data_IF_337933727054
#
_entry.id   IF_337933727054
#
_cell.length_a   1.000
_cell.length_b   1.000
_cell.length_c   1.000
_cell.angle_alpha   90.00
_cell.angle_beta   90.00
_cell.angle_gamma   90.00
#
_symmetry.space_group_name_H-M   'P 1'
#
loop_
_entity.id
_entity.type
_entity.pdbx_description
1 polymer ?
#
# COMPACT_ATOMS: atom_id res chain seq x y z
N UNK A 1 13.41 74.84 111.02
CA UNK A 1 14.59 74.53 110.10
C UNK A 1 15.57 73.75 109.31
N UNK A 2 15.89 73.93 107.93
CA UNK A 2 16.00 72.56 106.99
C UNK A 2 17.31 71.98 107.48
N UNK A 3 17.72 70.85 106.70
CA UNK A 3 18.16 70.56 105.38
C UNK A 3 17.03 69.40 105.31
N UNK A 4 17.44 69.14 103.69
CA UNK A 4 16.95 68.44 102.85
C UNK A 4 18.00 66.96 102.51
N UNK A 5 17.43 65.54 102.17
CA UNK A 5 18.10 64.34 102.03
C UNK A 5 18.17 64.52 100.45
N UNK A 6 18.99 64.07 100.10
CA UNK A 6 18.94 63.52 98.32
C UNK A 6 18.42 62.26 98.62
N UNK A 7 17.67 61.61 97.76
CA UNK A 7 17.04 60.70 96.99
C UNK A 7 17.37 60.69 95.80
N UNK A 8 18.30 60.17 95.34
CA UNK A 8 19.12 59.90 93.91
C UNK A 8 18.02 58.47 93.14
N UNK A 9 16.99 58.46 92.78
CA UNK A 9 16.57 57.70 91.49
C UNK A 9 17.52 57.21 90.63
N UNK A 10 17.82 55.92 90.67
CA UNK A 10 18.42 55.22 89.21
C UNK A 10 17.21 54.59 88.31
N UNK A 11 17.03 54.85 87.03
CA UNK A 11 16.63 53.93 86.28
C UNK A 11 16.53 52.76 86.50
N UNK A 12 16.08 51.90 87.03
CA UNK A 12 16.41 50.03 86.98
C UNK A 12 16.22 49.61 85.65
N UNK A 13 16.90 49.46 84.71
CA UNK A 13 16.80 48.80 83.70
C UNK A 13 17.07 47.78 83.19
N UNK A 14 15.41 47.20 83.92
CA UNK A 14 15.73 45.86 83.57
C UNK A 14 15.43 45.33 82.30
N UNK A 15 16.66 44.44 81.78
CA UNK A 15 17.08 43.69 80.79
C UNK A 15 16.47 42.31 80.99
N UNK A 16 15.09 42.53 79.91
CA UNK A 16 14.66 41.58 79.55
C UNK A 16 15.37 41.13 78.41
N UNK A 17 16.23 39.66 78.92
CA UNK A 17 16.38 38.14 77.34
C UNK A 17 15.31 37.98 76.98
N UNK A 18 15.06 38.98 76.17
CA UNK A 18 14.23 38.21 75.15
C UNK A 18 14.90 37.22 74.64
N UNK A 19 14.90 35.94 74.60
CA UNK A 19 15.28 34.32 74.04
C UNK A 19 15.00 35.43 72.29
N UNK A 20 16.00 34.79 71.85
CA UNK A 20 15.61 34.78 69.96
C UNK A 20 15.04 33.16 69.71
N UNK A 21 13.82 33.55 69.47
CA UNK A 21 13.35 32.38 68.48
C UNK A 21 14.66 31.47 68.21
N UNK A 22 14.57 30.38 68.34
CA UNK A 22 15.75 29.46 67.25
C UNK A 22 15.13 29.52 65.76
N UNK A 23 15.80 30.75 64.99
CA UNK A 23 15.35 30.67 63.65
C UNK A 23 16.07 29.49 62.58
N UNK A 24 15.55 28.53 62.55
CA UNK A 24 15.53 27.28 61.51
C UNK A 24 15.70 28.04 59.95
N UNK A 25 17.14 28.49 59.63
CA UNK A 25 17.42 28.80 58.02
C UNK A 25 16.98 27.13 57.08
N UNK A 26 15.91 27.70 56.71
CA UNK A 26 15.90 26.31 55.78
C UNK A 26 16.54 27.12 54.72
N UNK A 27 17.73 26.46 54.18
CA UNK A 27 18.48 27.01 52.86
C UNK A 27 17.98 26.07 51.68
N UNK A 28 17.29 26.67 51.07
CA UNK A 28 16.58 26.16 49.81
C UNK A 28 18.08 25.79 48.84
N UNK A 29 18.36 24.59 48.88
CA UNK A 29 19.24 23.93 47.75
C UNK A 29 18.67 24.17 46.44
N UNK A 30 19.23 24.50 46.05
CA UNK A 30 18.45 24.84 44.53
C UNK A 30 18.79 23.12 43.63
N UNK A 31 17.60 22.83 42.98
CA UNK A 31 18.04 21.60 42.36
C UNK A 31 18.93 21.19 41.87
N UNK A 32 19.83 20.45 41.68
CA UNK A 32 21.00 19.99 40.69
C UNK A 32 21.05 19.06 40.06
N UNK A 33 20.52 19.02 38.79
CA UNK A 33 20.29 17.65 37.87
C UNK A 33 21.61 17.45 37.80
N UNK A 34 22.29 15.51 38.04
CA UNK A 34 22.76 15.00 37.90
C UNK A 34 23.89 14.79 39.06
N UNK A 35 23.35 15.58 40.15
CA UNK A 35 23.47 14.90 41.83
C UNK A 35 23.99 13.67 42.43
N UNK A 36 23.18 12.60 41.87
CA UNK A 36 22.37 11.36 42.37
C UNK A 36 21.37 11.48 43.42
N UNK A 37 20.48 12.83 43.13
CA UNK A 37 19.63 12.78 44.33
C UNK A 37 18.61 13.40 43.43
N UNK A 38 17.20 12.49 43.84
CA UNK A 38 15.98 13.72 43.37
C UNK A 38 15.95 14.63 44.24
N UNK A 39 15.99 16.02 43.61
CA UNK A 39 15.13 17.29 44.54
C UNK A 39 14.34 17.51 44.11
N UNK A 40 13.24 18.24 44.77
CA UNK A 40 11.71 18.66 44.71
C UNK A 40 11.11 18.85 43.71
N UNK A 41 12.55 19.70 42.56
CA UNK A 41 11.45 19.91 41.14
C UNK A 41 11.98 18.93 39.93
N UNK A 42 12.99 17.89 40.25
CA UNK A 42 13.14 16.93 39.56
C UNK A 42 12.25 15.13 39.65
N UNK A 43 12.47 14.66 38.65
CA UNK A 43 11.41 13.52 38.50
C UNK A 43 12.52 12.50 38.29
N UNK A 44 13.54 12.33 37.78
CA UNK A 44 14.88 11.21 37.91
C UNK A 44 16.08 12.64 38.03
N UNK A 45 17.00 11.70 38.58
CA UNK A 45 18.14 11.83 38.95
C UNK A 45 19.42 10.39 39.03
N UNK A 46 19.82 10.39 37.92
CA UNK A 46 20.80 9.59 37.89
C UNK A 46 22.49 9.38 38.25
N UNK A 47 22.61 11.14 38.52
CA UNK A 47 24.27 10.83 39.13
C UNK A 47 25.26 11.50 37.69
N UNK A 48 24.46 12.07 36.64
CA UNK A 48 24.76 12.70 35.58
C UNK A 48 24.21 13.53 34.82
N UNK A 49 25.04 14.33 33.68
CA UNK A 49 24.38 15.08 32.89
C UNK A 49 23.84 14.53 31.28
N UNK A 50 24.03 13.86 31.11
CA UNK A 50 24.42 13.11 29.96
C UNK A 50 22.30 13.11 29.43
N UNK A 51 22.06 13.42 28.17
CA UNK A 51 20.50 13.64 27.73
C UNK A 51 20.48 12.35 27.31
N UNK A 52 20.94 11.08 27.06
CA UNK A 52 20.91 10.27 25.99
C UNK A 52 20.59 9.13 26.56
N UNK A 53 20.54 9.02 27.62
CA UNK A 53 20.04 7.57 28.89
C UNK A 53 18.95 7.84 29.23
N UNK A 54 18.55 7.06 30.32
CA UNK A 54 16.92 7.06 31.40
C UNK A 54 16.92 8.34 31.77
N UNK A 55 17.61 9.50 32.34
CA UNK A 55 17.22 10.66 32.77
C UNK A 55 18.06 11.59 31.82
N UNK A 56 17.56 12.28 31.46
CA UNK A 56 18.03 13.77 30.90
C UNK A 56 19.07 14.36 31.58
N UNK A 57 19.70 15.45 31.07
CA UNK A 57 20.32 16.20 32.11
C UNK A 57 19.67 17.49 32.05
N UNK A 58 18.41 17.23 32.24
CA UNK A 58 16.96 18.52 32.57
C UNK A 58 16.32 17.62 33.67
N UNK A 59 16.58 16.16 34.22
CA UNK A 59 15.73 15.46 35.10
C UNK A 59 14.47 14.85 35.21
N UNK A 60 14.14 15.17 33.47
CA UNK A 60 12.80 14.16 33.25
C UNK A 60 13.46 13.18 32.92
N UNK A 61 12.38 11.90 32.60
CA UNK A 61 12.67 10.69 32.70
C UNK A 61 12.95 11.02 30.73
N UNK A 62 13.45 9.89 30.04
CA UNK A 62 13.57 9.98 28.61
C UNK A 62 12.55 8.83 28.11
N UNK A 63 11.61 9.50 27.15
CA UNK A 63 10.46 8.54 26.73
C UNK A 63 10.10 9.18 25.44
N UNK A 64 9.45 7.87 24.54
CA UNK A 64 9.72 8.10 23.09
C UNK A 64 8.56 9.29 22.85
N UNK A 65 8.77 10.23 21.64
CA UNK A 65 8.46 11.20 21.52
C UNK A 65 9.07 12.91 22.36
N UNK A 66 10.15 12.65 22.78
CA UNK A 66 10.47 14.13 23.14
C UNK A 66 11.97 14.88 22.98
N UNK A 67 11.97 14.05 21.94
CA UNK A 67 13.15 14.62 20.33
C UNK A 67 14.35 13.91 21.02
N UNK A 68 14.43 13.06 22.27
CA UNK A 68 15.82 12.27 22.78
C UNK A 68 16.11 10.94 22.76
N UNK A 69 16.62 10.46 20.96
CA UNK A 69 17.02 9.12 21.15
C UNK A 69 18.07 8.60 22.12
N UNK A 70 17.79 7.64 22.73
CA UNK A 70 18.53 6.80 23.97
C UNK A 70 19.87 6.33 22.93
N UNK A 71 20.72 6.10 24.06
CA UNK A 71 22.30 5.76 23.49
C UNK A 71 22.86 4.70 24.01
N UNK A 72 22.23 4.70 25.55
CA UNK A 72 22.44 3.58 26.57
C UNK A 72 21.66 2.25 26.66
N UNK A 73 20.64 2.18 25.41
CA UNK A 73 19.72 1.00 24.99
C UNK A 73 20.39 0.35 23.79
N UNK A 74 20.52 -0.79 23.32
CA UNK A 74 20.57 -1.77 21.91
C UNK A 74 19.13 -2.22 22.01
N UNK A 75 19.65 -2.68 20.72
CA UNK A 75 18.26 -3.44 19.76
C UNK A 75 17.55 -4.76 20.47
N UNK A 76 16.39 -4.48 20.97
CA UNK A 76 15.66 -5.16 22.07
C UNK A 76 15.97 -5.17 23.36
N UNK A 77 16.35 -4.20 23.36
CA UNK A 77 15.92 -3.98 25.23
C UNK A 77 14.67 -2.78 25.19
N UNK A 78 13.84 -3.59 26.58
CA UNK A 78 13.16 -2.56 26.53
C UNK A 78 13.01 -1.05 26.48
N UNK A 79 12.15 -0.43 25.54
CA UNK A 79 12.31 0.89 26.04
C UNK A 79 13.52 1.24 25.01
N UNK A 80 13.81 0.63 24.38
CA UNK A 80 14.79 0.60 23.02
C UNK A 80 13.74 1.70 21.98
N UNK A 81 14.67 2.67 21.53
CA UNK A 81 13.99 3.46 20.36
C UNK A 81 14.77 3.93 19.47
N UNK A 82 14.69 3.41 18.00
CA UNK A 82 15.34 3.77 17.26
C UNK A 82 15.58 4.85 16.58
N UNK A 83 14.71 5.93 16.38
CA UNK A 83 14.55 7.00 16.51
C UNK A 83 13.60 7.75 17.36
N UNK A 84 13.88 9.02 17.64
CA UNK A 84 12.62 10.17 17.88
C UNK A 84 13.11 11.40 17.30
N UNK A 85 12.05 11.71 16.94
CA UNK A 85 12.05 13.09 16.48
C UNK A 85 11.10 14.02 17.08
N UNK A 86 10.40 13.66 18.09
CA UNK A 86 9.71 14.89 19.19
C UNK A 86 8.33 15.43 18.57
N UNK A 87 8.10 14.94 17.23
CA UNK A 87 6.97 15.49 16.90
C UNK A 87 5.41 14.61 16.94
N UNK A 88 4.23 14.55 16.25
CA UNK A 88 3.29 13.83 16.14
C UNK A 88 2.91 12.89 15.12
N UNK A 89 3.58 13.11 13.84
CA UNK A 89 3.15 12.87 12.97
C UNK A 89 3.86 11.69 12.22
N UNK A 90 2.99 10.45 12.65
CA UNK A 90 3.78 9.09 11.95
C UNK A 90 3.78 8.84 10.84
N UNK A 91 3.13 9.15 9.50
CA UNK A 91 3.71 9.57 8.08
C UNK A 91 5.03 10.32 7.55
N UNK A 92 6.05 10.70 8.45
CA UNK A 92 7.55 10.73 7.89
C UNK A 92 8.17 9.78 8.52
N UNK A 93 9.60 10.20 8.96
CA UNK A 93 11.02 9.01 9.08
C UNK A 93 10.77 8.38 11.03
N UNK A 94 9.85 8.79 11.92
CA UNK A 94 10.05 8.24 12.89
C UNK A 94 8.27 7.93 13.03
N UNK A 95 8.18 6.63 13.37
CA UNK A 95 6.65 6.20 13.78
C UNK A 95 6.51 6.98 15.38
N UNK A 96 5.58 7.30 15.86
CA UNK A 96 5.02 7.83 17.77
C UNK A 96 5.71 6.73 18.32
N UNK A 97 5.49 5.28 17.70
CA UNK A 97 6.33 4.25 18.36
C UNK A 97 7.57 4.77 18.38
N UNK A 98 8.23 5.19 18.04
CA UNK A 98 10.10 5.38 17.82
C UNK A 98 10.57 3.95 17.35
N UNK A 99 9.98 3.99 16.47
CA UNK A 99 10.40 3.04 15.19
C UNK A 99 10.84 3.59 13.95
N UNK A 100 11.57 3.23 13.51
CA UNK A 100 11.98 4.01 12.08
C UNK A 100 10.74 3.32 10.82
N UNK A 101 9.89 4.44 10.44
CA UNK A 101 9.29 4.22 9.45
C UNK A 101 9.03 3.53 8.47
N UNK A 102 8.95 2.23 8.07
CA UNK A 102 9.54 1.34 7.22
C UNK A 102 7.88 0.45 6.15
N UNK A 103 8.00 -0.02 5.36
CA UNK A 103 7.16 -0.74 4.36
C UNK A 103 7.05 -1.88 4.92
N UNK A 104 5.42 -1.96 5.04
CA UNK A 104 4.88 -2.76 5.93
C UNK A 104 4.25 -2.53 7.46
N UNK A 105 4.75 -1.49 8.15
CA UNK A 105 4.33 -1.15 9.40
C UNK A 105 3.36 -0.42 9.56
N UNK A 106 2.35 -0.86 8.44
CA UNK A 106 0.44 -0.32 8.23
C UNK A 106 0.99 1.16 7.94
N UNK A 107 1.64 2.31 8.12
CA UNK A 107 1.33 3.92 7.97
C UNK A 107 2.39 4.07 6.87
N UNK A 108 1.47 5.03 5.65
CA UNK A 108 1.82 5.51 4.47
C UNK A 108 2.88 6.77 4.99
N UNK A 109 4.26 6.58 4.81
CA UNK A 109 5.34 7.86 4.33
C UNK A 109 4.20 8.85 3.39
N UNK A 110 4.57 10.06 3.57
CA UNK A 110 4.18 11.45 2.89
C UNK A 110 5.32 12.43 2.52
N UNK A 111 6.22 12.57 3.52
CA UNK A 111 7.41 13.32 3.47
C UNK A 111 8.60 13.00 2.30
N UNK A 112 8.11 11.98 1.76
CA UNK A 112 8.96 11.54 0.57
C UNK A 112 8.29 11.67 -0.32
N UNK A 113 8.85 12.44 -1.47
CA UNK A 113 8.96 12.22 -3.49
C UNK A 113 8.33 10.84 -3.41
N UNK A 114 8.11 10.69 -4.45
CA UNK A 114 7.90 10.12 -5.64
C UNK A 114 9.55 9.33 -6.05
N UNK A 115 10.22 8.34 -5.99
CA UNK A 115 11.38 7.92 -6.60
C UNK A 115 12.46 7.90 -5.84
N UNK A 116 12.21 8.36 -3.98
CA UNK A 116 13.08 8.30 -2.94
C UNK A 116 13.25 6.85 -2.68
N UNK A 117 14.52 6.60 -2.27
CA UNK A 117 14.43 4.82 -2.17
C UNK A 117 13.75 4.52 -0.77
N UNK A 118 13.02 5.21 -0.01
CA UNK A 118 12.56 4.49 1.25
C UNK A 118 10.56 5.87 0.86
N UNK A 119 10.42 6.11 -0.36
CA UNK A 119 8.94 6.05 -0.68
C UNK A 119 8.65 5.15 -0.84
N UNK A 120 6.85 4.77 -0.04
CA UNK A 120 6.52 4.44 -0.63
C UNK A 120 4.61 4.86 -1.09
N UNK A 121 4.42 3.65 -1.90
CA UNK A 121 2.59 4.57 -2.62
C UNK A 121 2.17 3.77 -2.08
N UNK A 122 1.85 2.94 -1.09
CA UNK A 122 0.95 2.52 0.21
C UNK A 122 1.74 1.35 0.70
N UNK A 123 0.61 1.42 2.46
CA UNK A 123 1.70 0.38 3.28
C UNK A 123 0.13 0.01 3.97
N UNK A 124 0.10 -1.58 4.18
CA UNK A 124 -1.70 -1.77 4.56
C UNK A 124 -1.22 -3.02 5.70
N UNK A 125 0.21 -2.95 6.13
CA UNK A 125 0.70 -3.71 7.17
C UNK A 125 0.67 -4.77 7.05
N UNK A 126 0.51 -5.95 6.42
CA UNK A 126 0.25 -6.63 6.07
C UNK A 126 0.95 -7.47 4.88
N UNK A 127 1.49 -9.51 5.22
CA UNK A 127 2.48 -9.59 4.23
C UNK A 127 2.03 -9.95 3.09
N UNK A 128 0.25 -9.69 2.26
CA UNK A 128 0.03 -10.63 1.80
C UNK A 128 0.37 -9.27 0.13
N UNK A 129 0.78 -10.09 -0.74
CA UNK A 129 1.25 -9.83 -1.90
C UNK A 129 -0.04 -9.46 -3.29
N UNK A 130 -0.98 -10.33 -2.98
CA UNK A 130 -2.36 -10.00 -3.60
C UNK A 130 -3.44 -9.51 -3.16
N UNK A 131 -3.21 -8.44 -2.82
CA UNK A 131 -4.18 -7.24 -2.54
C UNK A 131 -3.74 -6.19 -3.18
N UNK A 132 -4.53 -4.67 -2.60
CA UNK A 132 -3.98 -3.23 -3.95
C UNK A 132 -2.57 -3.11 -3.00
N UNK A 133 -1.63 -3.70 -1.97
CA UNK A 133 -0.40 -2.86 -1.68
C UNK A 133 0.58 -4.11 -1.81
N UNK A 134 1.38 -4.09 -2.69
CA UNK A 134 2.62 -5.03 -2.40
C UNK A 134 3.20 -5.41 -1.26
N UNK A 135 4.17 -6.04 -1.11
CA UNK A 135 5.16 -6.19 0.18
C UNK A 135 6.17 -5.45 -0.13
N UNK A 136 6.63 -4.67 -0.99
CA UNK A 136 7.42 -3.70 -1.37
C UNK A 136 7.05 -2.10 -1.48
N UNK A 137 5.36 -1.88 -1.02
CA UNK A 137 5.28 -1.13 -0.91
C UNK A 137 5.09 -0.21 -2.39
N UNK A 138 5.09 -1.19 -3.42
CA UNK A 138 4.36 -0.35 -4.81
C UNK A 138 2.98 -0.66 -4.35
N UNK A 139 2.24 -0.12 -5.52
CA UNK A 139 0.38 -0.43 -6.18
C UNK A 139 0.84 -1.64 -6.47
N UNK A 140 -0.27 -2.44 -6.48
CA UNK A 140 -0.58 -3.86 -7.27
C UNK A 140 -1.57 -3.09 -8.46
N UNK A 141 -1.00 -3.96 -9.87
CA UNK A 141 -1.73 -3.41 -11.14
C UNK A 141 -1.67 -4.38 -11.94
N UNK A 142 -2.57 -4.68 -13.05
CA UNK A 142 -2.05 -5.50 -13.98
C UNK A 142 -0.49 -5.16 -15.08
N UNK A 143 -0.01 -6.66 -15.35
CA UNK A 143 0.98 -6.59 -15.88
C UNK A 143 2.37 -6.94 -15.00
N UNK A 144 2.01 -7.01 -13.27
CA UNK A 144 3.14 -6.96 -12.75
C UNK A 144 3.84 -8.06 -11.97
N UNK A 145 2.71 -8.99 -12.65
CA UNK A 145 2.99 -11.14 -12.64
C UNK A 145 2.55 -11.30 -11.31
N UNK A 146 1.33 -10.33 -10.97
CA UNK A 146 0.20 -11.24 -9.68
C UNK A 146 -0.52 -10.95 -9.49
N UNK A 147 -1.59 -11.86 -9.79
CA UNK A 147 -2.87 -11.64 -9.53
C UNK A 147 -3.75 -11.63 -7.86
N UNK A 148 -4.63 -10.59 -7.94
CA UNK A 148 -5.18 -9.62 -6.86
C UNK A 148 -6.42 -10.63 -6.38
N UNK A 149 -6.06 -11.33 -5.58
CA UNK A 149 -7.43 -12.07 -4.94
C UNK A 149 -8.53 -11.31 -3.67
N UNK A 150 -7.98 -10.27 -3.50
CA UNK A 150 -8.84 -9.78 -2.85
C UNK A 150 -10.62 -8.85 -3.06
N UNK A 151 -10.27 -8.87 -4.59
CA UNK A 151 -11.13 -8.33 -5.63
C UNK A 151 -11.76 -9.15 -6.18
N UNK A 152 -13.16 -9.59 -6.35
CA UNK A 152 -14.03 -10.46 -6.78
C UNK A 152 -14.76 -10.63 -7.99
N UNK A 153 -14.41 -11.46 -9.16
CA UNK A 153 -15.35 -11.31 -10.23
C UNK A 153 -16.20 -10.50 -10.35
N UNK A 154 -16.36 -9.66 -11.70
CA UNK A 154 -17.05 -8.79 -11.75
C UNK A 154 -17.34 -7.33 -11.12
N UNK A 155 -16.16 -7.46 -9.94
CA UNK A 155 -15.90 -5.98 -9.23
C UNK A 155 -15.21 -5.33 -10.12
N UNK A 156 -15.11 -3.89 -10.53
CA UNK A 156 -14.12 -2.65 -10.66
C UNK A 156 -12.46 -3.22 -10.42
N UNK A 157 -11.61 -3.55 -11.27
CA UNK A 157 -10.01 -3.75 -11.12
C UNK A 157 -10.05 -4.83 -10.86
N UNK A 158 -10.62 -5.95 -10.74
CA UNK A 158 -10.84 -7.61 -11.27
C UNK A 158 -9.56 -7.96 -12.01
N UNK A 159 -8.36 -8.76 -11.81
CA UNK A 159 -8.11 -9.51 -13.00
C UNK A 159 -8.35 -10.93 -12.57
N UNK A 160 -8.44 -11.35 -13.94
CA UNK A 160 -8.93 -13.46 -14.22
C UNK A 160 -7.57 -13.75 -14.26
N UNK A 161 -6.18 -13.01 -14.60
CA UNK A 161 -4.64 -13.36 -14.66
C UNK A 161 -3.88 -11.93 -14.40
N UNK A 162 -2.59 -12.17 -14.59
CA UNK A 162 -1.76 -12.09 -14.44
C UNK A 162 -0.13 -12.61 -14.82
N UNK A 163 0.18 -12.16 -16.17
CA UNK A 163 1.92 -12.87 -16.24
C UNK A 163 2.80 -12.05 -16.03
N UNK A 164 2.83 -10.96 -15.86
CA UNK A 164 3.87 -9.74 -15.71
C UNK A 164 4.27 -9.44 -16.84
N UNK A 165 3.82 -9.47 -17.83
CA UNK A 165 4.24 -8.92 -19.14
C UNK A 165 3.69 -8.15 -19.63
N UNK A 166 4.12 -7.81 -21.46
CA UNK A 166 3.45 -6.98 -21.74
C UNK A 166 2.87 -7.12 -23.13
N UNK A 167 2.72 -8.55 -23.52
CA UNK A 167 1.87 -9.31 -24.51
C UNK A 167 0.74 -9.48 -24.85
N UNK A 168 -0.01 -9.05 -25.39
CA UNK A 168 -1.37 -8.92 -25.90
C UNK A 168 -2.18 -10.08 -25.85
N UNK A 169 -1.05 -10.81 -27.45
CA UNK A 169 -0.88 -12.04 -28.04
C UNK A 169 -0.71 -13.55 -27.06
N UNK A 170 -1.07 -13.18 -25.77
CA UNK A 170 -1.00 -14.46 -25.20
C UNK A 170 -2.52 -14.87 -24.17
N UNK A 171 -1.89 -15.71 -23.21
CA UNK A 171 -3.15 -16.44 -22.61
C UNK A 171 -3.84 -14.98 -21.39
N UNK A 172 -3.23 -14.12 -21.23
CA UNK A 172 -3.45 -13.13 -20.17
C UNK A 172 -3.08 -11.39 -20.75
N UNK A 173 -4.16 -11.22 -21.35
CA UNK A 173 -4.16 -10.11 -21.97
C UNK A 173 -3.58 -8.65 -20.93
N UNK A 174 -2.75 -7.83 -21.65
CA UNK A 174 -2.70 -6.51 -20.78
C UNK A 174 -3.67 -5.77 -20.44
N UNK A 175 -4.72 -6.07 -20.02
CA UNK A 175 -5.73 -5.84 -19.04
C UNK A 175 -5.97 -6.50 -18.52
N UNK A 176 -5.28 -7.55 -17.95
CA UNK A 176 -5.54 -8.43 -16.72
C UNK A 176 -6.70 -9.50 -17.18
N UNK A 177 -7.30 -8.98 -18.37
CA UNK A 177 -8.47 -10.12 -18.99
C UNK A 177 -7.51 -11.22 -19.56
N UNK A 178 -8.69 -12.82 -19.53
CA UNK A 178 -8.25 -13.89 -20.50
C UNK A 178 -8.87 -13.61 -21.60
N UNK A 179 -6.92 -14.08 -22.72
CA UNK A 179 -7.51 -13.69 -23.83
C UNK A 179 -8.77 -14.62 -24.31
N UNK A 180 -9.55 -14.54 -25.46
CA UNK A 180 -11.03 -15.06 -26.04
C UNK A 180 -11.33 -14.52 -27.58
N UNK A 181 -12.30 -15.13 -27.76
CA UNK A 181 -12.32 -15.15 -29.53
C UNK A 181 -12.93 -13.68 -29.40
N UNK A 182 -12.97 -12.94 -30.56
CA UNK A 182 -13.93 -11.64 -30.67
C UNK A 182 -13.45 -10.62 -29.54
N UNK A 183 -12.04 -10.45 -29.10
CA UNK A 183 -11.95 -9.62 -28.73
C UNK A 183 -10.76 -8.52 -28.69
N UNK A 184 -10.83 -8.80 -30.45
CA UNK A 184 -10.02 -7.55 -31.05
C UNK A 184 -8.23 -8.23 -31.22
N UNK A 185 -8.01 -9.16 -30.48
CA UNK A 185 -6.35 -9.63 -30.67
C UNK A 185 -6.64 -11.48 -30.87
N UNK A 186 -5.98 -11.81 -31.62
CA UNK A 186 -5.27 -13.29 -32.22
C UNK A 186 -4.86 -13.65 -31.07
N UNK A 187 -5.45 -13.84 -30.10
CA UNK A 187 -4.63 -14.99 -28.85
C UNK A 187 -3.85 -16.78 -29.35
N UNK A 188 -4.10 -17.64 -28.28
CA UNK A 188 -3.09 -18.62 -28.14
C UNK A 188 -4.19 -19.84 -28.97
N UNK A 189 -4.07 -20.45 -30.29
CA UNK A 189 -4.91 -21.17 -30.10
C UNK A 189 -6.03 -20.52 -31.20
N UNK A 190 -6.27 -19.92 -31.41
CA UNK A 190 -7.26 -18.94 -32.38
C UNK A 190 -6.33 -18.95 -33.77
N UNK A 191 -7.18 -19.11 -34.94
CA UNK A 191 -7.06 -19.12 -36.14
C UNK A 191 -7.05 -17.71 -36.68
N UNK A 192 -8.03 -16.91 -36.14
CA UNK A 192 -8.67 -15.70 -36.70
C UNK A 192 -9.48 -14.49 -35.43
N UNK A 193 -9.45 -13.57 -35.31
CA UNK A 193 -9.83 -12.87 -34.18
C UNK A 193 -10.83 -11.29 -35.35
N UNK A 194 -11.98 -11.12 -35.38
CA UNK A 194 -12.56 -9.70 -36.09
C UNK A 194 -13.00 -9.03 -34.75
N UNK A 195 -12.63 -9.34 -33.87
CA UNK A 195 -13.33 -7.96 -32.57
C UNK A 195 -14.79 -8.18 -32.60
N UNK A 196 -15.48 -9.96 -32.58
CA UNK A 196 -16.99 -9.38 -32.11
C UNK A 196 -17.07 -11.42 -32.01
N UNK A 197 -18.24 -11.41 -31.38
CA UNK A 197 -18.78 -12.92 -31.26
C UNK A 197 -19.91 -13.68 -32.14
N UNK A 198 -19.90 -12.40 -33.95
CA UNK A 198 -20.90 -13.51 -34.85
C UNK A 198 -20.09 -13.94 -35.59
N UNK A 199 -20.46 -15.19 -35.84
CA UNK A 199 -20.29 -16.34 -36.26
C UNK A 199 -20.74 -15.89 -38.07
N UNK A 200 -21.09 -14.96 -38.80
CA UNK A 200 -21.22 -14.79 -39.94
C UNK A 200 -20.61 -13.99 -40.50
N UNK A 201 -19.61 -13.58 -39.94
CA UNK A 201 -18.63 -12.35 -40.77
C UNK A 201 -17.45 -12.78 -40.91
N UNK A 202 -16.09 -12.90 -40.62
CA UNK A 202 -14.84 -12.78 -41.08
C UNK A 202 -14.41 -14.16 -40.39
N UNK A 203 -14.76 -14.39 -38.93
CA UNK A 203 -14.19 -14.99 -38.30
C UNK A 203 -15.69 -16.46 -37.26
N UNK A 204 -15.33 -17.33 -37.15
CA UNK A 204 -16.52 -18.47 -37.05
C UNK A 204 -16.07 -19.19 -35.99
N UNK A 205 -15.83 -19.43 -34.20
CA UNK A 205 -15.11 -19.75 -33.56
C UNK A 205 -13.92 -19.90 -33.19
N UNK A 206 -13.15 -18.35 -33.79
CA UNK A 206 -11.67 -18.12 -33.98
C UNK A 206 -11.25 -19.48 -35.09
N UNK A 207 -12.02 -19.72 -36.00
CA UNK A 207 -11.75 -20.38 -37.18
C UNK A 207 -11.47 -19.57 -38.15
N UNK A 208 -10.56 -19.03 -39.06
CA UNK A 208 -11.17 -18.78 -40.23
C UNK A 208 -12.46 -19.33 -41.17
N UNK A 209 -13.56 -18.08 -41.04
CA UNK A 209 -14.75 -18.78 -42.00
C UNK A 209 -14.42 -19.98 -43.40
N UNK A 210 -15.03 -20.78 -43.91
CA UNK A 210 -15.28 -21.48 -45.25
C UNK A 210 -15.59 -22.23 -45.23
N UNK A 211 -16.58 -21.60 -46.52
CA UNK A 211 -17.68 -22.36 -47.42
C UNK A 211 -17.85 -23.65 -46.83
N UNK A 212 -18.80 -24.70 -46.29
CA UNK A 212 -19.10 -25.48 -45.83
C UNK A 212 -19.01 -25.81 -44.14
N UNK A 213 -18.89 -24.88 -43.25
CA UNK A 213 -18.74 -24.84 -42.06
C UNK A 213 -20.02 -24.81 -41.68
N UNK A 214 -21.19 -24.56 -41.93
CA UNK A 214 -22.62 -24.89 -41.68
C UNK A 214 -23.20 -23.20 -41.34
N UNK A 215 -22.33 -22.05 -41.53
CA UNK A 215 -22.88 -20.76 -41.45
C UNK A 215 -22.51 -20.46 -42.36
N UNK A 216 -23.68 -19.62 -42.63
CA UNK A 216 -23.94 -18.44 -43.92
C UNK A 216 -22.63 -17.18 -43.05
N UNK A 217 -21.67 -17.33 -44.09
CA UNK A 217 -20.90 -15.54 -44.18
C UNK A 217 -21.38 -14.69 -44.94
N UNK A 218 -20.56 -13.31 -44.55
CA UNK A 218 -21.50 -12.41 -45.62
C UNK A 218 -20.36 -12.48 -46.89
N UNK A 219 -21.28 -12.72 -48.14
CA UNK A 219 -20.69 -12.99 -49.62
C UNK A 219 -21.18 -14.45 -49.93
N UNK A 220 -21.37 -15.32 -48.89
CA UNK A 220 -22.03 -16.84 -49.35
C UNK A 220 -23.42 -16.93 -49.59
N UNK A 221 -23.81 -17.58 -50.37
CA UNK A 221 -24.95 -17.24 -50.82
C UNK A 221 -25.68 -18.24 -50.20
N UNK A 222 -25.53 -19.70 -49.90
CA UNK A 222 -26.06 -20.66 -48.80
C UNK A 222 -24.56 -21.34 -48.49
N UNK A 223 -24.64 -21.85 -47.27
CA UNK A 223 -23.87 -23.34 -46.22
C UNK A 223 -25.05 -24.06 -46.06
N UNK A 224 -24.26 -25.52 -46.79
CA UNK A 224 -24.96 -26.49 -46.22
C UNK A 224 -24.03 -27.68 -44.87
N UNK A 225 -23.22 -27.04 -44.58
CA UNK A 225 -22.32 -27.44 -43.40
C UNK A 225 -21.32 -29.12 -44.11
N UNK A 226 -21.48 -29.20 -45.41
CA UNK A 226 -20.76 -30.18 -45.91
C UNK A 226 -19.70 -29.94 -47.18
N UNK A 227 -18.74 -30.50 -47.75
CA UNK A 227 -18.06 -30.25 -48.53
C UNK A 227 -18.26 -31.50 -49.86
N UNK A 228 -19.66 -31.16 -50.02
CA UNK A 228 -20.34 -31.65 -51.11
C UNK A 228 -20.78 -30.84 -52.54
N UNK A 229 -20.01 -30.87 -53.36
CA UNK A 229 -20.64 -29.93 -54.76
C UNK A 229 -22.03 -30.31 -55.24
N UNK A 230 -22.78 -31.74 -55.05
CA UNK A 230 -23.68 -32.46 -55.68
C UNK A 230 -24.86 -32.30 -55.43
N UNK A 231 -25.28 -31.25 -54.12
CA UNK A 231 -26.54 -30.88 -53.68
C UNK A 231 -26.92 -29.45 -54.06
N UNK A 232 -27.48 -28.89 -53.49
CA UNK A 232 -28.10 -27.53 -53.67
C UNK A 232 -27.59 -26.17 -53.15
N UNK A 233 -25.91 -26.67 -52.41
CA UNK A 233 -24.99 -25.50 -52.24
C UNK A 233 -23.46 -26.19 -52.51
N UNK A 234 -22.91 -25.26 -53.62
CA UNK A 234 -21.92 -25.97 -54.33
C UNK A 234 -20.47 -25.76 -53.05
N UNK A 235 -19.08 -25.93 -53.10
CA UNK A 235 -18.17 -25.86 -52.06
C UNK A 235 -17.42 -24.59 -52.38
N UNK A 236 -18.40 -23.92 -53.38
CA UNK A 236 -17.97 -22.67 -53.47
C UNK A 236 -19.21 -20.72 -52.49
N UNK A 237 -19.70 -21.54 -52.12
CA UNK A 237 -21.13 -21.52 -51.48
C UNK A 237 -21.97 -20.31 -52.51
N UNK A 238 -22.16 -20.32 -54.02
CA UNK A 238 -22.99 -20.47 -54.65
C UNK A 238 -23.87 -21.64 -54.87
N UNK A 239 -25.01 -20.83 -54.92
CA UNK A 239 -26.34 -21.88 -54.88
C UNK A 239 -26.44 -22.59 -56.16
N UNK A 240 -26.49 -24.02 -56.50
CA UNK A 240 -26.70 -25.15 -57.57
C UNK A 240 -27.36 -24.81 -58.52
N UNK A 241 -27.19 -24.58 -59.80
CA UNK A 241 -27.33 -24.21 -60.88
C UNK A 241 -27.37 -25.06 -62.19
N UNK A 242 -28.44 -25.50 -62.95
CA UNK A 242 -28.78 -25.82 -64.28
C UNK A 242 -27.15 -25.04 -65.34
N UNK A 243 -26.38 -25.23 -65.93
CA UNK A 243 -25.44 -24.78 -66.50
C UNK A 243 -24.20 -24.56 -65.99
N UNK A 244 -24.12 -24.81 -64.53
CA UNK A 244 -22.61 -24.35 -63.28
C UNK A 244 -21.46 -25.22 -63.77
N UNK A 245 -21.82 -26.90 -63.91
CA UNK A 245 -20.62 -27.01 -64.59
C UNK A 245 -20.65 -28.53 -63.60
N UNK A 246 -21.75 -28.47 -62.93
CA UNK A 246 -21.72 -29.90 -61.22
C UNK A 246 -23.25 -30.28 -61.89
N UNK A 247 -23.05 -31.42 -61.50
CA UNK A 247 -24.47 -31.59 -61.01
C UNK A 247 -25.14 -31.66 -59.87
N UNK A 248 -26.02 -31.03 -60.27
CA UNK A 248 -27.19 -31.20 -58.55
C UNK A 248 -27.93 -32.47 -58.55
N UNK A 249 -27.57 -33.21 -57.86
CA UNK A 249 -28.30 -34.89 -57.15
C UNK A 249 -29.24 -34.57 -56.91
N UNK A 250 -30.52 -35.54 -57.68
CA UNK A 250 -31.87 -35.26 -57.08
C UNK A 250 -32.14 -34.00 -58.02
N UNK A 251 -32.21 -33.27 -58.64
CA UNK A 251 -32.93 -32.49 -59.26
C UNK A 251 -32.17 -32.11 -61.28
N UNK A 252 -30.94 -32.79 -61.27
CA UNK A 252 -30.94 -32.85 -63.07
C UNK A 252 -30.26 -34.33 -62.86
N UNK A 253 -30.54 -34.71 -63.95
CA UNK A 253 -29.78 -36.22 -64.66
C UNK A 253 -28.19 -35.53 -65.21
N UNK A 254 -27.95 -34.79 -65.67
CA UNK A 254 -26.78 -33.78 -66.42
C UNK A 254 -26.59 -32.57 -66.48
N UNK A 255 -25.33 -32.04 -66.17
CA UNK A 255 -24.74 -30.64 -66.41
C UNK A 255 -23.87 -30.60 -67.46
N UNK A 256 -23.58 -29.81 -68.13
CA UNK A 256 -22.93 -29.56 -69.70
C UNK A 256 -21.91 -27.82 -69.58
N UNK A 257 -22.75 -27.18 -68.45
CA UNK A 257 -22.10 -25.94 -68.50
C UNK A 257 -22.90 -25.22 -69.00
N UNK A 258 -23.68 -25.32 -69.68
CA UNK A 258 -24.54 -24.02 -70.31
C UNK A 258 -25.99 -24.50 -70.01
#
# INVERSE_FOLDING_TARGET
MKPALRVLTTPLCLLTLLACPEQVVVRDIPAVCGDGAVDADEICDDGNNEQLDACTGVCQPARCGDGLTRTDLVLGDEGYEACDDGNSVDSDGCLNSCQLAACGDGVIRTDLPEGHLSFEACDDGNPADDDACRNDCTLARCGDGIVRRDIAEGDPGFEACDDGNDADDDACRNRCEAARCGDGVIGPGEGCDDGNDDPTDDCNGCEPTSCGDGTIQSGEQCDDGNDTDQDRCLNNCANARCGDGIVWAGEEACDDGN
#
